data_IF_399392525957
#
_entry.id   IF_399392525957
#
_cell.length_a   1.000
_cell.length_b   1.000
_cell.length_c   1.000
_cell.angle_alpha   90.00
_cell.angle_beta   90.00
_cell.angle_gamma   90.00
#
_symmetry.space_group_name_H-M   'P 1'
#
loop_
_entity.id
_entity.type
_entity.pdbx_description
1 polymer ?
#
# COMPACT_ATOMS: atom_id res chain seq x y z
N UNK A 1 32.11 -12.28 4.10
CA UNK A 1 31.78 -11.65 2.96
C UNK A 1 30.33 -10.81 3.30
N UNK A 2 31.00 -9.23 2.75
CA UNK A 2 30.15 -8.26 2.99
C UNK A 2 28.92 -7.70 2.03
N UNK A 3 29.45 -8.49 0.93
CA UNK A 3 28.37 -8.27 -0.22
C UNK A 3 28.89 -9.30 -2.09
N UNK A 4 27.82 -9.64 -2.44
CA UNK A 4 28.20 -10.90 -3.48
C UNK A 4 27.36 -10.80 -4.37
N UNK A 5 27.32 -11.31 -5.93
CA UNK A 5 26.44 -11.75 -6.85
C UNK A 5 26.30 -13.13 -6.71
N UNK A 6 25.61 -13.54 -6.64
CA UNK A 6 24.93 -15.25 -6.53
C UNK A 6 25.27 -15.74 -8.32
N UNK A 7 24.90 -17.58 -8.26
CA UNK A 7 25.01 -18.20 -9.31
C UNK A 7 23.76 -17.48 -10.13
N UNK A 8 22.51 -16.90 -9.53
CA UNK A 8 21.45 -16.55 -10.28
C UNK A 8 21.34 -14.94 -10.71
N UNK A 9 22.56 -14.34 -10.41
CA UNK A 9 22.97 -12.61 -10.81
C UNK A 9 22.06 -11.57 -9.90
N UNK A 10 22.30 -12.30 -8.24
CA UNK A 10 21.42 -11.61 -7.22
C UNK A 10 22.72 -10.63 -6.36
N UNK A 11 22.26 -9.32 -6.59
CA UNK A 11 23.62 -8.24 -5.48
C UNK A 11 22.72 -9.26 -3.93
N UNK A 12 23.30 -9.84 -3.48
CA UNK A 12 23.04 -10.22 -1.55
C UNK A 12 23.97 -9.56 -1.23
N UNK A 13 23.90 -8.76 0.12
CA UNK A 13 24.25 -7.58 1.01
C UNK A 13 24.32 -7.50 2.67
N UNK A 14 24.84 -8.54 3.13
CA UNK A 14 24.91 -8.43 4.35
C UNK A 14 24.66 -10.05 4.80
N UNK A 15 24.52 -10.67 3.63
CA UNK A 15 24.24 -12.39 3.73
C UNK A 15 24.64 -13.19 2.13
N UNK A 16 24.65 -14.45 2.97
CA UNK A 16 25.04 -15.37 1.93
C UNK A 16 24.51 -16.02 1.12
N UNK A 17 23.18 -16.26 1.83
CA UNK A 17 21.94 -16.89 1.78
C UNK A 17 20.62 -15.75 1.22
N UNK A 18 19.98 -16.96 0.13
CA UNK A 18 18.45 -16.16 -0.76
C UNK A 18 17.84 -16.36 0.52
N UNK A 19 17.16 -15.55 0.74
CA UNK A 19 15.58 -15.16 1.37
C UNK A 19 14.38 -14.66 0.60
N UNK A 20 14.37 -14.81 -0.56
CA UNK A 20 13.51 -14.20 -1.28
C UNK A 20 13.75 -14.40 -2.89
N UNK A 21 12.85 -13.71 -3.32
CA UNK A 21 12.83 -13.73 -5.03
C UNK A 21 13.75 -12.62 -5.68
N UNK A 22 13.52 -11.55 -4.87
CA UNK A 22 14.41 -10.11 -5.62
C UNK A 22 15.81 -9.92 -5.96
N UNK A 23 16.24 -9.73 -6.62
CA UNK A 23 17.42 -9.44 -7.78
C UNK A 23 18.69 -8.48 -6.67
N UNK A 24 18.09 -7.45 -5.49
CA UNK A 24 18.91 -7.05 -4.88
C UNK A 24 18.25 -7.59 -3.26
N UNK A 25 18.66 -8.00 -2.59
CA UNK A 25 18.82 -8.44 -1.14
C UNK A 25 19.68 -8.27 -0.09
N UNK A 26 19.42 -7.26 0.78
CA UNK A 26 19.96 -6.66 2.20
C UNK A 26 19.20 -6.91 3.16
N UNK A 27 20.38 -8.03 4.07
CA UNK A 27 19.54 -8.41 5.11
C UNK A 27 21.15 -8.32 6.58
N UNK A 28 20.33 -7.99 7.72
CA UNK A 28 21.08 -7.40 9.03
C UNK A 28 20.42 -7.87 10.21
N UNK A 29 21.41 -8.35 11.21
CA UNK A 29 21.06 -9.01 12.13
C UNK A 29 20.58 -7.78 13.54
N UNK A 30 21.30 -6.90 13.15
CA UNK A 30 20.10 -5.67 13.43
C UNK A 30 19.12 -4.94 13.17
N UNK A 31 18.69 -3.64 13.52
CA UNK A 31 17.35 -3.26 13.41
C UNK A 31 17.40 -2.59 11.87
N UNK A 32 18.54 -2.05 11.58
CA UNK A 32 18.20 -1.02 10.14
C UNK A 32 18.89 -1.70 9.12
N UNK A 33 18.34 -1.81 7.75
CA UNK A 33 18.67 -2.80 7.02
C UNK A 33 19.05 -1.77 5.37
N UNK A 34 17.94 -0.49 5.22
CA UNK A 34 18.43 0.59 4.39
C UNK A 34 17.98 1.94 5.40
N UNK A 35 19.00 2.49 4.76
CA UNK A 35 19.10 4.07 5.07
C UNK A 35 18.87 4.88 3.35
N UNK A 36 17.79 5.66 3.63
CA UNK A 36 17.56 6.49 2.60
C UNK A 36 17.74 8.09 3.11
N UNK A 37 18.87 8.37 2.97
CA UNK A 37 19.50 10.13 3.26
C UNK A 37 19.80 11.47 2.00
N UNK A 38 19.40 12.31 2.24
CA UNK A 38 19.68 13.61 1.83
C UNK A 38 20.36 14.62 2.47
N UNK A 39 21.18 14.68 2.03
CA UNK A 39 21.65 16.50 2.58
C UNK A 39 21.48 17.09 1.71
N UNK A 40 21.06 18.47 2.54
CA UNK A 40 20.59 19.64 1.58
C UNK A 40 19.53 20.74 2.09
N UNK A 41 20.49 22.14 2.22
CA UNK A 41 19.72 22.92 2.49
C UNK A 41 18.44 23.45 1.73
N UNK A 42 17.94 22.70 0.65
CA UNK A 42 16.69 23.43 -0.39
C UNK A 42 15.69 22.30 0.65
N UNK A 43 14.45 22.90 0.66
CA UNK A 43 13.69 22.02 1.53
C UNK A 43 12.81 20.81 0.91
N UNK A 44 12.52 21.00 -0.01
CA UNK A 44 12.15 19.99 -0.57
C UNK A 44 12.69 18.50 -1.31
N UNK A 45 14.17 18.39 -0.76
CA UNK A 45 15.37 17.92 -1.17
C UNK A 45 15.41 17.07 0.23
N UNK A 46 14.30 15.98 0.19
CA UNK A 46 14.51 14.31 1.32
C UNK A 46 14.90 13.41 0.66
N UNK A 47 15.03 12.09 0.99
CA UNK A 47 15.55 11.02 0.80
C UNK A 47 14.42 10.24 0.29
N UNK A 48 14.46 9.76 -0.97
CA UNK A 48 13.31 9.23 -2.13
C UNK A 48 13.50 7.79 -2.23
N UNK A 49 12.14 6.63 -1.32
CA UNK A 49 12.12 5.84 -2.82
C UNK A 49 11.28 5.63 -3.61
N UNK A 50 11.93 5.84 -5.28
CA UNK A 50 10.67 5.92 -6.48
C UNK A 50 10.69 4.54 -7.03
N UNK A 51 9.50 3.64 -7.36
CA UNK A 51 9.08 2.53 -8.23
C UNK A 51 8.47 3.19 -9.33
N UNK A 52 9.16 2.80 -10.50
CA UNK A 52 9.06 3.08 -11.90
C UNK A 52 8.52 1.65 -12.68
N UNK A 53 7.21 2.05 -13.68
CA UNK A 53 6.37 0.79 -14.06
C UNK A 53 6.42 1.23 -15.50
N UNK A 54 6.70 0.55 -16.26
CA UNK A 54 6.15 0.47 -17.99
C UNK A 54 5.54 -0.56 -18.52
N UNK A 55 4.87 -0.54 -19.19
CA UNK A 55 4.27 -1.65 -20.16
C UNK A 55 5.31 -2.66 -20.84
N UNK A 56 6.26 -2.10 -21.26
CA UNK A 56 7.89 -2.56 -22.16
C UNK A 56 8.17 -3.52 -21.55
N UNK A 57 9.08 -4.63 -22.10
CA UNK A 57 9.12 -5.93 -21.88
C UNK A 57 10.76 -5.74 -21.73
N UNK A 58 11.31 -4.56 -22.56
CA UNK A 58 12.80 -3.77 -22.99
C UNK A 58 12.74 -2.49 -22.42
N UNK A 59 13.85 -2.74 -20.86
CA UNK A 59 14.30 -1.45 -20.52
C UNK A 59 15.25 -0.44 -21.28
N UNK A 60 14.79 0.72 -20.81
CA UNK A 60 15.21 1.56 -21.57
C UNK A 60 14.11 2.24 -22.44
N UNK A 61 13.15 1.16 -22.79
CA UNK A 61 11.91 1.23 -23.56
C UNK A 61 10.62 1.23 -22.59
N UNK A 62 9.74 2.91 -23.36
CA UNK A 62 8.35 3.08 -22.59
C UNK A 62 7.72 2.64 -23.15
N UNK A 63 6.22 1.90 -22.77
CA UNK A 63 4.87 1.92 -23.16
C UNK A 63 3.76 2.51 -21.65
N UNK A 64 3.19 3.26 -22.09
CA UNK A 64 2.10 3.69 -21.02
C UNK A 64 1.27 2.60 -20.86
N UNK A 65 1.00 2.49 -19.12
CA UNK A 65 0.30 2.12 -18.14
C UNK A 65 -1.69 2.42 -18.61
N UNK A 66 -1.84 1.21 -18.12
CA UNK A 66 -3.65 1.34 -18.25
C UNK A 66 -4.54 0.99 -16.76
N UNK A 67 -5.54 1.24 -17.32
CA UNK A 67 -5.99 1.59 -15.79
C UNK A 67 -5.99 0.17 -14.54
N UNK A 68 -5.86 0.17 -13.63
CA UNK A 68 -5.67 -1.29 -12.87
C UNK A 68 -4.20 -1.65 -12.51
N UNK A 69 -3.02 -1.30 -13.69
CA UNK A 69 -1.89 -1.36 -13.77
C UNK A 69 -1.51 -0.94 -12.35
N UNK A 70 -0.17 -2.05 -11.75
CA UNK A 70 0.20 -1.47 -10.63
C UNK A 70 1.71 -0.75 -10.61
N UNK A 71 1.42 0.07 -10.08
CA UNK A 71 2.85 1.42 -10.31
C UNK A 71 3.65 1.01 -9.28
N UNK A 72 3.65 0.31 -8.04
CA UNK A 72 4.71 -0.37 -7.36
C UNK A 72 3.69 -0.42 -6.21
N UNK A 73 4.60 -1.62 -5.11
CA UNK A 73 4.00 -2.48 -4.05
C UNK A 73 5.23 -2.60 -2.92
N UNK A 74 4.80 -2.26 -1.59
CA UNK A 74 5.12 -2.55 -0.32
C UNK A 74 4.65 -3.90 0.16
N UNK A 75 5.44 -4.93 0.36
CA UNK A 75 5.12 -6.06 1.31
C UNK A 75 5.79 -6.31 2.67
N UNK A 76 5.38 -6.61 3.78
CA UNK A 76 5.22 -6.68 4.85
C UNK A 76 5.38 -8.43 5.37
N UNK A 77 6.31 -9.13 5.50
CA UNK A 77 6.30 -10.20 5.36
C UNK A 77 6.81 -11.10 6.63
N UNK A 78 6.15 -12.04 7.35
CA UNK A 78 6.65 -12.57 8.40
C UNK A 78 6.92 -14.07 8.69
N UNK A 79 8.02 -14.48 8.57
CA UNK A 79 8.43 -16.45 8.70
C UNK A 79 7.72 -16.82 9.65
N UNK A 80 6.48 -17.53 8.91
CA UNK A 80 5.80 -18.54 9.62
C UNK A 80 6.41 -19.93 9.75
N UNK A 81 5.35 -21.36 9.85
CA UNK A 81 6.46 -22.25 10.13
C UNK A 81 7.30 -23.14 9.28
N UNK A 82 7.15 -22.39 8.20
CA UNK A 82 7.63 -23.20 6.82
C UNK A 82 8.09 -22.10 5.78
N UNK A 83 7.41 -20.81 5.77
CA UNK A 83 7.72 -19.81 4.67
C UNK A 83 7.23 -18.46 5.28
N UNK A 84 7.70 -17.64 4.08
CA UNK A 84 7.81 -16.01 4.49
C UNK A 84 5.95 -16.16 3.99
N UNK A 85 5.42 -15.69 4.84
CA UNK A 85 4.06 -15.08 4.75
C UNK A 85 3.43 -13.79 4.86
N UNK A 86 2.91 -13.58 3.85
CA UNK A 86 1.98 -11.95 3.51
C UNK A 86 1.10 -11.22 4.54
N UNK A 87 1.91 -10.49 5.64
CA UNK A 87 0.68 -10.25 6.87
C UNK A 87 -0.39 -8.88 6.10
N UNK A 88 0.68 -7.90 5.77
CA UNK A 88 0.24 -6.59 5.28
C UNK A 88 0.61 -6.20 3.83
N UNK A 89 -0.24 -5.16 3.19
CA UNK A 89 0.67 -4.37 1.64
C UNK A 89 0.10 -3.07 1.93
N UNK A 90 1.12 -2.39 1.00
CA UNK A 90 0.57 -1.10 0.52
C UNK A 90 1.01 -1.40 -1.26
N UNK A 91 -0.24 -0.78 -1.80
CA UNK A 91 -0.11 -1.22 -3.39
C UNK A 91 -0.57 0.15 -4.19
N UNK A 92 0.37 0.83 -4.98
CA UNK A 92 -0.18 2.21 -6.04
C UNK A 92 -0.68 1.61 -7.19
N UNK A 93 -2.23 1.44 -8.01
CA UNK A 93 -2.82 1.16 -8.79
C UNK A 93 -2.69 2.62 -9.62
N UNK A 94 -3.10 2.55 -11.06
CA UNK A 94 -3.27 3.38 -11.91
C UNK A 94 -4.89 3.32 -11.65
N UNK A 95 -5.71 4.54 -11.80
CA UNK A 95 -7.22 4.50 -11.25
C UNK A 95 -7.67 5.67 -12.33
N UNK A 96 -7.74 4.89 -13.51
CA UNK A 96 -8.03 5.71 -14.64
C UNK A 96 -7.17 5.66 -16.02
N UNK A 97 -7.60 6.10 -16.94
CA UNK A 97 -6.87 5.66 -18.10
C UNK A 97 -5.76 7.34 -17.98
N UNK A 98 -4.26 7.01 -18.07
CA UNK A 98 -3.61 7.88 -18.15
C UNK A 98 -3.78 8.61 -19.56
N UNK A 99 -3.44 9.56 -19.79
CA UNK A 99 -3.37 10.46 -21.10
C UNK A 99 -4.36 10.39 -21.87
N UNK A 100 -6.18 10.36 -21.51
CA UNK A 100 -7.28 10.61 -21.82
C UNK A 100 -7.59 11.87 -22.51
N UNK A 101 -8.16 12.03 -23.86
CA UNK A 101 -8.75 13.54 -23.98
C UNK A 101 -7.56 14.70 -24.46
N UNK A 102 -6.25 14.00 -24.64
CA UNK A 102 -5.27 14.67 -25.07
C UNK A 102 -4.22 15.68 -24.05
N UNK A 103 -4.56 15.12 -22.91
CA UNK A 103 -4.03 15.28 -21.66
C UNK A 103 -2.66 14.20 -21.36
N UNK A 104 -1.55 14.32 -21.66
CA UNK A 104 -0.30 13.86 -21.16
C UNK A 104 0.08 14.28 -20.04
N UNK A 105 0.13 14.76 -18.94
CA UNK A 105 0.77 15.09 -17.81
C UNK A 105 0.33 14.45 -16.42
N UNK A 106 -1.24 13.87 -16.50
CA UNK A 106 -1.75 13.34 -15.47
C UNK A 106 -1.29 11.42 -15.40
N UNK A 107 -1.53 11.77 -14.20
CA UNK A 107 -1.38 10.12 -14.01
C UNK A 107 -2.82 9.62 -12.31
N UNK A 108 -3.76 9.56 -13.07
CA UNK A 108 -4.34 9.45 -11.75
C UNK A 108 -4.26 7.70 -11.11
N UNK A 109 -4.17 7.91 -9.96
CA UNK A 109 -3.69 6.83 -8.97
C UNK A 109 -4.13 6.44 -7.45
N UNK A 110 -4.56 5.28 -7.27
CA UNK A 110 -5.01 4.76 -6.13
C UNK A 110 -3.73 4.21 -5.55
N UNK A 111 -3.91 4.65 -3.55
CA UNK A 111 -3.37 3.57 -2.29
C UNK A 111 -4.45 2.63 -2.55
N UNK A 112 -3.80 1.45 -1.95
CA UNK A 112 -4.71 0.77 -1.28
C UNK A 112 -3.84 -0.11 -0.40
N UNK A 113 -4.65 -0.12 0.51
CA UNK A 113 -4.03 -0.55 1.88
C UNK A 113 -5.24 -1.97 2.12
N UNK A 114 -3.98 -3.33 2.48
CA UNK A 114 -4.74 -4.93 2.62
C UNK A 114 -3.75 -5.23 3.84
N UNK A 115 -4.46 -6.10 4.74
CA UNK A 115 -4.56 -6.92 5.28
C UNK A 115 -4.96 -8.32 5.65
N UNK A 116 -4.27 -9.22 5.99
CA UNK A 116 -4.45 -11.06 5.92
C UNK A 116 -4.83 -11.20 7.54
N UNK A 117 -6.29 -11.27 7.18
CA UNK A 117 -7.02 -12.07 8.14
C UNK A 117 -6.57 -13.68 8.91
N UNK A 118 -7.04 -13.39 10.37
CA UNK A 118 -6.56 -14.83 11.21
C UNK A 118 -6.85 -15.90 10.14
N UNK A 119 -6.93 -16.55 9.80
CA UNK A 119 -6.96 -17.99 9.09
C UNK A 119 -6.89 -17.71 7.12
N UNK A 120 -6.78 -16.77 6.90
CA UNK A 120 -6.54 -16.38 5.44
C UNK A 120 -5.07 -16.57 5.28
N UNK A 121 -5.44 -17.04 3.74
CA UNK A 121 -3.99 -17.06 3.38
C UNK A 121 -3.32 -15.73 2.17
N UNK A 122 -4.11 -15.12 1.89
CA UNK A 122 -3.49 -13.53 1.51
C UNK A 122 -4.43 -12.50 1.80
N UNK A 123 -3.75 -11.26 2.31
CA UNK A 123 -4.51 -10.08 2.45
C UNK A 123 -5.77 -9.68 1.38
N UNK A 124 -6.55 -9.08 2.06
CA UNK A 124 -7.79 -8.32 1.64
C UNK A 124 -7.54 -6.83 1.48
N UNK A 125 -8.06 -6.31 0.72
CA UNK A 125 -8.11 -4.88 0.86
C UNK A 125 -8.91 -4.14 2.22
N UNK A 126 -8.59 -3.31 2.94
CA UNK A 126 -9.47 -2.55 3.99
C UNK A 126 -9.79 -1.50 3.56
N UNK A 127 -8.67 -0.27 2.77
CA UNK A 127 -8.90 1.06 2.95
C UNK A 127 -8.69 1.35 1.52
N UNK A 128 -8.85 2.31 0.90
CA UNK A 128 -8.18 3.02 -0.32
C UNK A 128 -8.15 4.70 -0.22
N UNK A 129 -7.24 5.31 -1.02
CA UNK A 129 -7.54 6.67 -1.56
C UNK A 129 -7.64 6.41 -2.43
N UNK A 130 -8.65 6.85 -2.92
CA UNK A 130 -8.97 6.85 -5.10
C UNK A 130 -8.60 8.27 -5.56
N UNK A 131 -8.07 8.45 -6.95
CA UNK A 131 -8.00 9.47 -7.85
C UNK A 131 -9.01 10.81 -7.37
N UNK A 132 -10.14 10.57 -7.14
CA UNK A 132 -11.27 11.51 -6.75
C UNK A 132 -10.96 11.83 -5.56
N UNK A 133 -10.05 11.56 -4.26
CA UNK A 133 -9.65 12.34 -3.28
C UNK A 133 -10.18 11.83 -2.46
N UNK A 134 -11.30 10.83 -2.22
CA UNK A 134 -11.76 9.88 -1.39
C UNK A 134 -11.22 8.47 -0.30
N UNK A 135 -11.36 8.91 0.92
CA UNK A 135 -11.20 7.84 1.70
C UNK A 135 -12.16 6.95 1.60
N UNK A 136 -12.02 5.65 1.14
CA UNK A 136 -12.91 4.64 1.10
C UNK A 136 -12.59 3.48 1.73
N UNK A 137 -13.10 2.51 2.57
CA UNK A 137 -13.37 1.43 3.52
C UNK A 137 -13.97 0.14 2.65
N UNK A 138 -13.20 -1.04 2.45
CA UNK A 138 -13.57 -2.17 1.68
C UNK A 138 -14.93 -2.60 2.43
N UNK A 139 -15.96 -2.81 1.57
CA UNK A 139 -17.30 -3.49 2.15
C UNK A 139 -17.12 -4.85 3.13
N UNK A 140 -17.56 -5.02 4.10
CA UNK A 140 -17.78 -6.30 5.10
C UNK A 140 -16.28 -6.00 5.43
N UNK A 141 -15.42 -5.05 5.78
CA UNK A 141 -13.86 -5.65 6.42
C UNK A 141 -14.06 -4.79 7.81
N UNK A 142 -15.35 -4.10 8.32
CA UNK A 142 -15.15 -3.38 9.60
C UNK A 142 -15.28 -1.87 9.50
N UNK A 143 -15.23 -1.03 10.40
CA UNK A 143 -15.35 0.00 10.51
C UNK A 143 -14.32 1.27 11.02
N UNK A 144 -14.20 2.45 11.87
CA UNK A 144 -13.45 3.11 12.00
C UNK A 144 -13.67 2.82 13.38
N UNK A 145 -12.86 2.95 14.57
CA UNK A 145 -12.90 2.53 16.15
C UNK A 145 -12.25 4.23 16.42
N UNK A 146 -12.89 4.28 17.59
CA UNK A 146 -12.21 5.36 18.04
C UNK A 146 -11.70 4.98 19.70
N UNK A 147 -10.69 5.75 20.19
CA UNK A 147 -10.23 6.21 21.52
C UNK A 147 -10.19 4.41 21.61
N UNK A 148 -9.72 3.64 21.27
CA UNK A 148 -8.64 2.47 21.44
C UNK A 148 -10.24 1.58 21.59
N UNK A 149 -10.99 1.78 21.30
CA UNK A 149 -12.40 0.73 21.92
C UNK A 149 -12.18 -0.40 20.65
N UNK A 150 -12.73 -1.87 21.05
CA UNK A 150 -12.26 -2.84 20.17
C UNK A 150 -13.80 -3.51 20.18
N UNK A 151 -14.60 -3.48 20.53
CA UNK A 151 -16.06 -3.88 20.25
C UNK A 151 -16.52 -3.08 18.67
N UNK A 152 -16.91 -4.45 17.92
CA UNK A 152 -17.69 -3.93 16.87
C UNK A 152 -18.62 -3.24 16.60
N UNK A 153 -19.84 -3.02 17.59
CA UNK A 153 -21.21 -2.53 18.05
C UNK A 153 -20.66 -0.92 17.74
N UNK A 154 -19.51 -0.39 17.86
CA UNK A 154 -19.00 1.19 18.42
C UNK A 154 -17.83 1.83 17.41
N UNK A 155 -18.00 0.83 15.98
CA UNK A 155 -17.40 1.53 15.08
C UNK A 155 -18.30 2.16 14.21
N UNK A 156 -17.40 2.83 13.73
CA UNK A 156 -18.36 3.28 12.43
C UNK A 156 -18.36 3.05 11.59
N UNK A 157 -19.47 1.97 11.05
CA UNK A 157 -19.24 1.57 9.55
C UNK A 157 -20.32 1.60 8.59
N UNK A 158 -21.21 2.79 9.11
CA UNK A 158 -21.95 3.12 8.05
C UNK A 158 -22.72 4.42 9.03
N UNK A 159 -22.89 5.54 7.69
CA UNK A 159 -23.26 6.73 7.84
C UNK A 159 -24.27 6.86 7.02
N UNK A 160 -25.28 7.47 7.96
CA UNK A 160 -26.48 7.66 7.19
C UNK A 160 -27.29 9.37 7.73
N UNK A 161 -26.92 9.94 7.13
CA UNK A 161 -27.68 11.86 6.64
C UNK A 161 -28.75 11.80 6.31
N UNK A 162 -29.53 11.97 7.42
CA UNK A 162 -30.94 12.46 7.37
C UNK A 162 -31.65 14.05 8.57
N UNK A 163 -32.57 14.44 7.51
CA UNK A 163 -33.40 15.61 8.44
C UNK A 163 -34.20 14.99 9.51
N UNK A 164 -33.88 15.33 10.70
CA UNK A 164 -34.31 14.93 12.22
C UNK A 164 -35.33 15.97 12.68
N UNK A 165 -37.32 15.87 12.11
CA UNK A 165 -38.15 16.88 12.53
C UNK A 165 -38.23 16.46 14.22
N UNK A 166 -37.72 17.17 14.95
CA UNK A 166 -38.35 16.93 16.46
C UNK A 166 -40.02 16.54 16.29
N UNK A 167 -40.52 15.99 16.98
CA UNK A 167 -42.09 16.13 17.24
C UNK A 167 -42.00 16.33 18.99
N UNK A 168 -42.78 17.50 19.37
CA UNK A 168 -43.15 17.79 20.61
C UNK A 168 -44.50 16.65 20.91
N UNK A 169 -44.73 15.87 21.92
CA UNK A 169 -45.94 15.47 22.32
C UNK A 169 -46.31 16.19 23.16
N UNK A 170 -47.82 17.43 23.25
CA UNK A 170 -47.93 17.93 24.44
C UNK A 170 -48.01 16.68 25.59
N UNK A 171 -47.91 16.78 26.56
CA UNK A 171 -48.27 16.45 28.00
C UNK A 171 -49.54 16.78 28.75
N UNK A 172 -50.44 16.09 28.32
CA UNK A 172 -51.93 16.13 28.34
C UNK A 172 -51.90 15.64 30.31
N UNK A 173 -51.96 16.26 31.02
CA UNK A 173 -52.54 16.11 32.46
C UNK A 173 -53.69 16.12 32.27
#
# INVERSE_FOLDING_TARGET
ERARIDSSGRLLVGTSTNFGSGVNQVATTGQDAIDIGSFSTTPSHGGRLTFYRSKNATVGSATAVANDDSLGRIDFRGYGVNSYLLGARIDAFVDGEPSTGGDTTDMPCRLVFSTTADGASSPTERMRITSDAYVRLASGTGGIQFNGDTAAANALDDYEEGTWTPTATPNTS
#
